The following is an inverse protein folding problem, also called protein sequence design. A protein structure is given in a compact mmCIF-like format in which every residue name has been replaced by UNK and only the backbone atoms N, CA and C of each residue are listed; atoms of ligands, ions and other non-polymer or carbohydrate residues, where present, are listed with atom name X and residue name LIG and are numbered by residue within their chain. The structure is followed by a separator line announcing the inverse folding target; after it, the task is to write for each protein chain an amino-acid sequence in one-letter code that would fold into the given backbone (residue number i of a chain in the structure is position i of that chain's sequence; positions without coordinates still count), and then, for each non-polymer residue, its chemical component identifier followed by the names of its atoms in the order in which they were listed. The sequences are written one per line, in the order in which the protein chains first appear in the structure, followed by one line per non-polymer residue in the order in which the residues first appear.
data_IF_686447366544
#
_entry.id   IF_686447366544
#
_cell.length_a   1.000
_cell.length_b   1.000
_cell.length_c   1.000
_cell.angle_alpha   90.00
_cell.angle_beta   90.00
_cell.angle_gamma   90.00
#
_symmetry.space_group_name_H-M   'P 1'
#
loop_
_entity.id
_entity.type
_entity.pdbx_description
1 polymer ?
#
# COMPACT_ATOMS: atom_id res chain seq x y z
N UNK A 1 -18.45 -24.43 -15.84
CA UNK A 1 -16.78 -24.42 -15.60
C UNK A 1 -16.66 -23.58 -14.43
N UNK A 2 -15.90 -24.13 -13.01
CA UNK A 2 -15.81 -23.00 -12.50
C UNK A 2 -14.37 -22.47 -11.96
N UNK A 3 -14.16 -21.00 -12.75
CA UNK A 3 -12.91 -20.54 -12.55
C UNK A 3 -12.70 -20.05 -10.95
N UNK A 4 -11.39 -20.78 -10.56
CA UNK A 4 -11.30 -20.34 -9.34
C UNK A 4 -10.39 -19.25 -9.17
N UNK A 5 -11.56 -18.57 -8.23
CA UNK A 5 -11.37 -17.00 -8.30
C UNK A 5 -10.21 -16.63 -6.71
N UNK A 6 -9.48 -17.60 -6.53
CA UNK A 6 -8.62 -17.17 -5.35
C UNK A 6 -7.66 -16.31 -5.05
N UNK A 7 -8.10 -15.16 -4.65
CA UNK A 7 -7.30 -14.00 -4.42
C UNK A 7 -6.81 -13.94 -3.24
N UNK A 8 -5.52 -13.08 -3.65
CA UNK A 8 -4.55 -13.09 -2.34
C UNK A 8 -4.94 -13.06 -0.97
N UNK A 9 -5.02 -12.91 0.12
CA UNK A 9 -5.00 -12.72 1.86
C UNK A 9 -4.65 -11.56 1.55
N UNK A 10 -5.61 -10.58 2.23
CA UNK A 10 -4.62 -8.95 2.29
C UNK A 10 -3.67 -9.13 3.19
N UNK A 11 -2.97 -10.32 3.91
CA UNK A 11 -1.48 -10.22 4.74
C UNK A 11 -0.89 -10.47 3.41
N UNK A 12 -0.88 -11.53 2.22
CA UNK A 12 0.03 -11.33 1.16
C UNK A 12 0.44 -10.21 0.52
N UNK A 13 -0.81 -9.43 0.07
CA UNK A 13 -0.51 -7.96 -0.51
C UNK A 13 -0.12 -6.96 0.56
N UNK A 14 0.19 -6.98 1.82
CA UNK A 14 0.88 -6.08 2.82
C UNK A 14 2.21 -6.20 3.27
N UNK A 15 2.40 -7.51 3.12
CA UNK A 15 4.25 -8.22 2.71
C UNK A 15 4.58 -7.15 1.69
N UNK A 16 3.68 -7.72 0.35
CA UNK A 16 4.21 -7.41 -0.89
C UNK A 16 4.80 -5.93 -0.97
N UNK A 17 3.72 -5.05 -0.39
CA UNK A 17 3.84 -4.02 -0.02
C UNK A 17 4.74 -3.49 0.55
N UNK A 18 4.97 -3.92 2.04
CA UNK A 18 6.07 -3.51 3.15
C UNK A 18 7.17 -3.85 2.00
N UNK A 19 7.60 -4.94 1.74
CA UNK A 19 8.81 -5.35 1.09
C UNK A 19 9.74 -5.00 0.15
N UNK A 20 8.80 -4.42 -1.16
CA UNK A 20 8.45 -3.97 -2.63
C UNK A 20 8.34 -2.83 -2.89
N UNK A 21 7.31 -2.14 -2.65
CA UNK A 21 6.85 -1.18 -2.37
C UNK A 21 7.90 0.10 -1.67
N UNK A 22 7.55 -0.14 -0.66
CA UNK A 22 7.82 0.47 0.76
C UNK A 22 9.32 0.45 1.24
N UNK A 23 10.09 -0.66 0.85
CA UNK A 23 11.12 -0.85 1.16
C UNK A 23 11.73 -1.48 2.77
N UNK A 24 10.58 -1.66 3.31
CA UNK A 24 10.94 -1.54 4.66
C UNK A 24 11.81 -2.45 5.57
N UNK A 25 11.92 -3.52 4.75
CA UNK A 25 12.39 -4.89 5.46
C UNK A 25 14.38 -4.47 4.98
N UNK A 26 15.15 -4.97 5.60
CA UNK A 26 16.40 -5.48 5.07
C UNK A 26 16.35 -7.37 4.10
N UNK A 27 17.95 -6.89 3.59
CA UNK A 27 17.71 -8.08 2.53
C UNK A 27 17.36 -9.61 3.59
N UNK A 28 16.83 -9.82 4.78
CA UNK A 28 16.52 -10.90 4.96
C UNK A 28 14.99 -11.01 5.37
N UNK A 29 14.65 -10.05 4.62
CA UNK A 29 13.12 -9.64 4.82
C UNK A 29 11.91 -9.87 5.69
N UNK A 30 12.93 -10.06 7.35
CA UNK A 30 12.30 -10.01 8.45
C UNK A 30 12.60 -8.95 9.18
N UNK A 31 13.69 -8.46 9.10
CA UNK A 31 14.40 -7.36 10.29
C UNK A 31 13.81 -6.05 9.36
N UNK A 32 12.98 -5.01 10.53
CA UNK A 32 12.72 -3.80 9.83
C UNK A 32 14.00 -2.76 10.07
N UNK A 33 14.39 -2.01 8.56
CA UNK A 33 15.52 -1.30 8.42
C UNK A 33 15.27 0.09 9.66
N UNK A 34 15.75 0.67 9.90
CA UNK A 34 16.05 1.76 10.95
C UNK A 34 14.86 2.84 10.60
N UNK A 35 14.15 3.22 11.65
CA UNK A 35 12.70 4.51 11.08
C UNK A 35 13.48 5.32 9.95
N UNK A 36 14.32 6.03 10.09
CA UNK A 36 14.75 6.66 9.12
C UNK A 36 15.34 6.51 7.70
N UNK A 37 15.38 5.08 7.30
CA UNK A 37 14.87 4.68 5.83
C UNK A 37 13.42 4.61 5.82
N UNK A 38 12.43 4.59 6.79
CA UNK A 38 10.85 4.13 5.94
C UNK A 38 10.71 5.77 5.57
N UNK A 39 9.39 5.23 4.39
CA UNK A 39 8.97 6.51 3.94
C UNK A 39 8.14 7.23 4.75
N UNK A 40 7.51 6.26 5.77
CA UNK A 40 6.59 6.78 7.05
C UNK A 40 6.28 6.27 7.83
N UNK A 41 5.92 6.71 9.87
CA UNK A 41 5.98 6.55 10.68
C UNK A 41 4.64 7.17 11.51
N UNK A 42 4.00 6.40 12.01
CA UNK A 42 3.53 6.46 13.09
C UNK A 42 4.31 6.95 14.43
N UNK A 43 4.11 7.76 15.08
CA UNK A 43 4.87 8.11 16.48
C UNK A 43 3.44 7.23 17.48
N UNK A 44 3.83 6.26 18.02
CA UNK A 44 2.94 6.31 19.31
C UNK A 44 2.90 6.76 20.71
N UNK A 45 2.27 7.24 21.15
CA UNK A 45 2.03 7.57 22.77
C UNK A 45 3.34 7.67 23.62
N UNK A 46 3.79 6.69 23.69
CA UNK A 46 4.75 5.76 24.16
C UNK A 46 6.34 6.61 23.81
N UNK A 47 6.22 7.36 22.57
CA UNK A 47 7.56 8.05 22.00
C UNK A 47 7.56 6.69 20.80
N UNK A 48 7.34 5.33 21.36
CA UNK A 48 7.86 4.57 19.49
C UNK A 48 7.30 4.58 18.39
N UNK A 49 8.14 3.91 17.34
CA UNK A 49 7.31 4.37 16.10
C UNK A 49 7.92 2.87 15.53
N UNK A 50 6.28 3.26 14.62
CA UNK A 50 6.03 1.93 13.76
C UNK A 50 5.66 2.50 12.16
N UNK A 51 6.33 1.30 11.03
CA UNK A 51 5.88 1.79 9.88
C UNK A 51 4.27 2.23 9.74
N UNK A 52 4.35 3.17 9.05
CA UNK A 52 2.99 4.06 8.61
C UNK A 52 2.20 3.30 7.30
N UNK A 53 1.91 1.44 7.98
CA UNK A 53 1.06 1.09 7.10
C UNK A 53 0.01 -0.25 8.05
N UNK A 54 -1.37 0.18 7.49
CA UNK A 54 -2.17 -0.51 8.54
C UNK A 54 -3.18 -0.68 7.50
N UNK A 55 -4.09 -1.50 8.43
CA UNK A 55 -5.04 -2.37 7.41
C UNK A 55 -6.23 -2.02 7.80
N UNK A 56 -7.54 -0.89 7.32
CA UNK A 56 -8.75 -0.35 7.63
C UNK A 56 -9.80 -1.63 7.76
N UNK A 57 -10.46 -1.99 9.14
CA UNK A 57 -11.30 -3.07 9.10
C UNK A 57 -10.78 -4.04 10.08
N UNK A 58 -8.86 -4.63 9.83
CA UNK A 58 -8.51 -5.60 11.01
C UNK A 58 -7.81 -4.47 12.08
N UNK A 59 -7.59 -3.44 11.70
CA UNK A 59 -7.22 -2.59 12.64
C UNK A 59 -7.16 -1.30 12.73
N UNK A 60 -7.91 -0.22 13.08
CA UNK A 60 -8.21 0.75 13.44
C UNK A 60 -6.72 1.64 13.81
N UNK A 61 -6.77 2.60 13.06
CA UNK A 61 -5.64 3.29 13.56
C UNK A 61 -5.81 4.18 14.77
N UNK A 62 -5.44 4.25 16.06
CA UNK A 62 -5.70 5.23 16.95
C UNK A 62 -5.61 7.01 16.57
N UNK A 63 -6.80 7.35 17.04
CA UNK A 63 -6.61 8.95 16.63
C UNK A 63 -5.86 9.89 17.28
N UNK A 64 -4.90 9.13 18.59
CA UNK A 64 -3.74 9.90 19.05
C UNK A 64 -2.42 9.29 18.75
N UNK A 65 -1.96 8.28 17.01
CA UNK A 65 -1.37 8.61 16.89
C UNK A 65 -0.64 9.39 15.54
N UNK A 66 0.59 10.10 15.79
CA UNK A 66 0.84 10.80 15.15
C UNK A 66 1.69 10.47 13.63
N UNK A 67 1.41 11.13 12.57
CA UNK A 67 2.08 10.21 11.03
C UNK A 67 2.53 11.31 10.26
N UNK A 68 3.92 10.87 10.02
CA UNK A 68 4.96 11.35 9.78
C UNK A 68 5.06 10.67 8.34
N UNK A 69 5.53 11.60 7.50
CA UNK A 69 5.50 10.79 5.51
C UNK A 69 4.73 10.49 5.24
N UNK A 70 5.15 9.04 4.10
CA UNK A 70 3.80 8.28 3.50
C UNK A 70 3.24 7.48 4.39
N UNK A 71 1.83 7.51 4.62
CA UNK A 71 1.12 6.47 4.96
C UNK A 71 0.82 5.34 3.81
N UNK A 72 0.35 4.22 4.08
CA UNK A 72 0.20 2.85 3.64
C UNK A 72 -1.36 2.21 3.78
N UNK A 73 -2.47 2.60 3.46
CA UNK A 73 -3.63 2.58 3.62
C UNK A 73 -4.74 0.86 3.11
N UNK A 74 -4.31 0.03 3.51
CA UNK A 74 -4.98 -0.83 2.65
C UNK A 74 -6.41 -1.66 3.30
N UNK A 75 -7.59 -1.31 2.27
CA UNK A 75 -9.32 -2.12 3.27
C UNK A 75 -8.81 -3.73 2.91
N UNK A 76 -9.21 -3.74 4.28
CA UNK A 76 -9.40 -5.21 4.77
C UNK A 76 -9.94 -6.01 3.67
N UNK A 77 -11.70 -5.39 3.50
CA UNK A 77 -12.48 -6.10 2.61
C UNK A 77 -11.89 -5.99 0.93
N UNK A 78 -11.96 -6.71 0.18
CA UNK A 78 -11.42 -6.40 -1.34
C UNK A 78 -13.13 -5.98 -1.91
N UNK A 79 -13.19 -4.85 -2.41
CA UNK A 79 -13.95 -4.14 -3.95
C UNK A 79 -14.19 -5.79 -4.66
N UNK A 80 -15.52 -6.28 -4.90
CA UNK A 80 -15.86 -7.10 -5.62
C UNK A 80 -16.91 -6.74 -6.94
N UNK A 81 -15.78 -6.49 -7.62
CA UNK A 81 -16.79 -6.80 -9.38
C UNK A 81 -17.07 -7.33 -9.70
N UNK A 82 -19.03 -7.65 -9.97
CA UNK A 82 -19.29 -8.84 -10.86
C UNK A 82 -19.80 -8.55 -12.63
N UNK A 83 -19.01 -8.34 -13.38
CA UNK A 83 -19.05 -8.09 -14.88
C UNK A 83 -20.29 -9.46 -15.19
N UNK A 84 -21.67 -9.13 -15.60
CA UNK A 84 -22.70 -10.07 -15.62
C UNK A 84 -22.31 -10.96 -17.02
N UNK A 85 -22.15 -11.94 -17.23
CA UNK A 85 -21.86 -12.42 -17.73
C UNK A 85 -23.02 -13.39 -18.45
N UNK A 86 -23.75 -13.68 -19.54
CA UNK A 86 -24.54 -14.56 -20.50
C UNK A 86 -24.63 -15.97 -20.00
N UNK A 87 -23.45 -16.70 -19.55
CA UNK A 87 -23.25 -17.80 -19.45
C UNK A 87 -22.77 -17.97 -18.01
N UNK A 88 -22.36 -17.55 -17.43
CA UNK A 88 -21.65 -17.56 -15.64
C UNK A 88 -21.43 -16.77 -14.89
N UNK A 89 -21.08 -16.50 -13.83
CA UNK A 89 -20.67 -15.81 -12.65
C UNK A 89 -19.06 -15.46 -12.63
N UNK A 90 -18.82 -14.24 -13.16
CA UNK A 90 -17.51 -13.70 -13.18
C UNK A 90 -17.23 -12.57 -11.70
N UNK A 91 -16.51 -13.20 -10.81
CA UNK A 91 -16.25 -12.03 -9.93
C UNK A 91 -14.83 -12.07 -9.95
N UNK A 92 -14.91 -10.44 -9.79
CA UNK A 92 -13.14 -10.02 -9.68
C UNK A 92 -13.61 -9.70 -8.71
N UNK A 93 -12.33 -9.59 -7.38
CA UNK A 93 -11.80 -9.14 -6.46
C UNK A 93 -10.29 -8.15 -6.07
N UNK A 94 -10.63 -6.93 -5.98
CA UNK A 94 -9.82 -5.94 -6.16
C UNK A 94 -9.00 -4.86 -4.85
N UNK A 95 -8.27 -4.70 -4.51
CA UNK A 95 -7.82 -4.27 -3.13
C UNK A 95 -7.20 -3.23 -2.95
N UNK A 96 -8.14 -2.46 -2.53
CA UNK A 96 -8.24 -0.76 -2.48
C UNK A 96 -6.93 -0.68 -1.46
N UNK A 97 -5.29 0.05 -2.38
CA UNK A 97 -4.61 0.23 -1.51
C UNK A 97 -4.08 2.00 -1.71
N UNK A 98 -4.17 3.46 -0.25
CA UNK A 98 -4.06 4.48 -0.85
C UNK A 98 -2.64 4.76 -0.42
N UNK A 99 -2.00 5.43 -1.03
CA UNK A 99 -0.96 6.42 -0.12
C UNK A 99 -0.94 7.37 -0.12
N UNK A 100 -0.93 8.15 1.37
CA UNK A 100 -0.91 9.52 1.42
C UNK A 100 0.11 10.16 1.81
N UNK A 101 0.74 11.23 1.12
CA UNK A 101 1.69 12.18 1.87
C UNK A 101 1.37 12.99 2.62
N UNK A 102 1.39 12.93 3.91
CA UNK A 102 1.85 14.15 4.86
C UNK A 102 2.66 15.06 5.84
N UNK A 103 4.17 14.42 4.63
CA UNK A 103 5.18 15.16 4.78
C UNK A 103 4.71 16.92 4.64
N UNK A 104 4.90 17.38 5.51
CA UNK A 104 4.50 18.76 5.53
C UNK A 104 5.23 19.78 6.53
N UNK A 105 6.65 19.49 6.45
CA UNK A 105 7.64 20.20 7.08
C UNK A 105 8.74 20.59 6.07
N UNK A 106 9.17 21.46 5.23
CA UNK A 106 10.92 21.66 5.24
C UNK A 106 11.91 20.99 5.54
N UNK A 107 12.59 20.10 5.18
CA UNK A 107 13.46 19.25 5.22
C UNK A 107 12.91 17.96 5.66
N UNK A 108 11.58 17.89 5.82
CA UNK A 108 11.44 15.84 6.12
C UNK A 108 12.16 15.22 4.98
N UNK A 109 13.17 14.98 5.31
CA UNK A 109 13.94 14.00 3.71
C UNK A 109 12.95 12.84 3.83
N UNK A 110 12.18 12.27 2.59
CA UNK A 110 11.57 11.21 2.54
C UNK A 110 12.02 10.75 1.53
N UNK A 111 13.08 9.01 2.33
CA UNK A 111 13.64 8.56 1.33
C UNK A 111 12.98 7.97 0.37
N UNK A 112 12.01 8.08 -0.45
CA UNK A 112 11.46 7.24 -1.26
C UNK A 112 10.27 8.73 -1.77
N UNK A 113 9.95 8.91 -2.73
CA UNK A 113 8.74 9.70 -3.31
C UNK A 113 7.62 8.87 -3.41
N UNK A 114 6.53 9.71 -3.89
CA UNK A 114 5.09 9.23 -4.35
C UNK A 114 5.50 8.58 -5.85
N UNK A 115 6.11 9.47 -6.87
CA UNK A 115 6.41 8.41 -8.08
C UNK A 115 7.17 7.19 -7.83
N UNK A 116 8.18 6.89 -7.10
CA UNK A 116 9.45 6.05 -7.01
C UNK A 116 8.50 5.13 -6.88
N UNK A 117 7.10 5.22 -5.84
CA UNK A 117 6.00 4.63 -5.06
C UNK A 117 5.49 3.88 -6.50
N UNK A 118 4.44 4.70 -7.35
CA UNK A 118 3.96 4.42 -8.07
C UNK A 118 4.68 3.68 -9.24
N UNK A 119 5.93 3.94 -9.07
CA UNK A 119 6.78 2.88 -10.26
C UNK A 119 7.05 1.50 -9.61
N UNK A 120 7.09 1.55 -8.53
CA UNK A 120 7.41 0.12 -7.72
C UNK A 120 6.28 -0.41 -7.69
N UNK A 121 4.92 0.21 -8.01
CA UNK A 121 3.35 -0.73 -7.79
C UNK A 121 3.51 -0.85 -8.67
N UNK A 122 3.76 0.01 -10.03
CA UNK A 122 3.77 -0.80 -11.91
C UNK A 122 4.55 -1.80 -12.23
N UNK A 123 5.66 -2.06 -11.12
CA UNK A 123 6.65 -3.23 -10.98
C UNK A 123 6.12 -4.49 -10.61
N UNK A 124 5.29 -4.14 -9.36
CA UNK A 124 5.08 -5.51 -8.20
C UNK A 124 3.73 -5.84 -9.17
N UNK A 125 2.96 -4.85 -9.43
CA UNK A 125 1.42 -5.32 -9.91
C UNK A 125 0.74 -4.51 -12.01
N UNK A 126 1.52 -4.94 -12.57
CA UNK A 126 1.97 -4.33 -13.63
C UNK A 126 0.32 -4.67 -14.70
N UNK A 127 -0.52 -5.16 -13.98
CA UNK A 127 -1.97 -5.21 -14.72
C UNK A 127 -2.56 -4.36 -14.10
N UNK A 128 -2.85 -3.74 -12.62
CA UNK A 128 -3.56 -3.16 -11.92
C UNK A 128 -3.14 -1.47 -12.28
N UNK A 129 -4.81 -0.86 -11.80
CA UNK A 129 -4.90 0.37 -11.99
C UNK A 129 -4.02 1.04 -10.91
N UNK A 130 -3.62 2.43 -11.42
CA UNK A 130 -2.96 3.39 -10.07
C UNK A 130 -3.71 4.53 -10.50
N UNK A 131 -4.34 5.16 -9.54
CA UNK A 131 -4.82 6.63 -9.59
C UNK A 131 -3.85 7.75 -8.72
N UNK A 132 -2.74 8.78 -9.01
CA UNK A 132 -2.50 9.74 -8.92
C UNK A 132 -3.44 10.47 -8.56
N UNK A 133 -3.03 11.53 -7.07
CA UNK A 133 -4.08 12.61 -6.71
C UNK A 133 -2.92 13.84 -6.54
N UNK A 134 -2.44 14.55 -7.18
CA UNK A 134 -1.63 16.03 -6.89
C UNK A 134 -1.54 16.70 -5.35
N UNK A 135 -1.22 17.13 -4.60
CA UNK A 135 -1.39 17.89 -3.60
C UNK A 135 -2.26 18.77 -4.32
N UNK A 136 -3.04 19.86 -3.03
CA UNK A 136 -4.07 20.81 -3.10
C UNK A 136 -4.13 21.66 -1.92
N UNK A 137 -4.74 22.43 -2.05
CA UNK A 137 -4.85 23.46 -0.95
C UNK A 137 -5.77 22.70 0.15
N UNK A 138 -6.37 21.83 -0.22
CA UNK A 138 -7.19 21.41 0.78
C UNK A 138 -6.77 19.60 0.78
N UNK A 139 -6.04 19.34 -0.12
CA UNK A 139 -5.92 17.74 -0.15
C UNK A 139 -4.56 17.55 0.23
N UNK A 140 -4.02 16.21 0.73
CA UNK A 140 -2.83 15.74 0.51
C UNK A 140 -2.40 15.17 -0.58
N UNK A 141 -1.55 14.95 -1.38
CA UNK A 141 -0.97 14.24 -2.41
C UNK A 141 -1.13 12.81 -2.21
N UNK A 142 -1.88 11.94 -2.81
CA UNK A 142 -2.02 10.82 -3.05
C UNK A 142 -1.91 9.94 -4.04
N UNK A 143 -1.83 8.69 -3.98
CA UNK A 143 -1.69 7.63 -4.55
C UNK A 143 -2.64 6.53 -4.54
N UNK A 144 -3.81 6.48 -5.23
CA UNK A 144 -4.21 4.80 -5.19
C UNK A 144 -4.12 4.00 -6.33
N UNK A 145 -4.30 2.95 -5.75
CA UNK A 145 -4.14 1.23 -6.18
C UNK A 145 -4.78 0.38 -6.08
N UNK A 146 -5.86 -0.21 -7.15
CA UNK A 146 -6.60 -1.26 -7.32
C UNK A 146 -5.95 -2.87 -7.58
N UNK A 147 -5.56 -2.80 -6.48
CA UNK A 147 -4.85 -4.56 -6.41
C UNK A 147 -5.57 -5.50 -6.84
N UNK A 148 -5.57 -6.24 -7.99
CA UNK A 148 -6.23 -7.68 -8.16
C UNK A 148 -5.65 -8.88 -8.16
N UNK A 149 -4.23 -8.92 -7.63
CA UNK A 149 -4.12 -10.29 -7.11
C UNK A 149 -1.97 -9.93 -6.60
N UNK A 150 -1.52 -10.99 -6.19
CA UNK A 150 -0.21 -11.37 -6.20
C UNK A 150 0.22 -11.65 -6.77
N UNK A 151 1.68 -10.68 -7.92
CA UNK A 151 2.41 -11.22 -8.73
C UNK A 151 3.83 -10.70 -8.41
N UNK A 152 4.59 -11.13 -7.99
CA UNK A 152 6.25 -10.64 -7.85
C UNK A 152 6.22 -11.50 -9.31
N UNK A 153 6.83 -10.21 -10.33
CA UNK A 153 7.93 -10.91 -11.28
C UNK A 153 8.89 -10.49 -10.93
N UNK A 154 9.55 -11.83 -10.73
CA UNK A 154 11.16 -11.27 -10.46
C UNK A 154 11.86 -10.58 -10.79
N UNK A 155 12.68 -9.56 -10.97
CA UNK A 155 13.88 -8.97 -11.19
C UNK A 155 14.51 -9.55 -12.37
N UNK A 156 13.99 -8.78 -13.34
CA UNK A 156 15.16 -8.93 -14.78
C UNK A 156 16.18 -8.80 -14.17
N UNK A 157 17.57 -9.74 -14.87
CA UNK A 157 18.70 -9.61 -14.03
C UNK A 157 19.12 -8.58 -15.14
#
# INVERSE_FOLDING_TARGET
MTISTVFPPVTLIRSTLERHVLDLYEADGSTLKAYTSWPGYYQLPDGSRTPAVYVTGASMVPSNWAITGIECVIEDVPEIVSPGSVSGVVSIESWNVRFTNYGTKEGTRMPISMLDIQRRIARAFPRDQVTYMARTEVTFEALTARIRGAVLNPPIP
#
